data_IF_799775341873
#
_entry.id   IF_799775341873
#
_cell.length_a   1.000
_cell.length_b   1.000
_cell.length_c   1.000
_cell.angle_alpha   90.00
_cell.angle_beta   90.00
_cell.angle_gamma   90.00
#
_symmetry.space_group_name_H-M   'P 1'
#
loop_
_entity.id
_entity.type
_entity.pdbx_description
1 polymer ?
#
# COMPACT_ATOMS: atom_id res chain seq x y z
N UNK A 1 13.33 -16.07 -3.31
CA UNK A 1 12.84 -15.67 -4.28
C UNK A 1 11.70 -14.45 -4.56
N UNK A 2 12.27 -13.26 -5.95
CA UNK A 2 11.81 -12.58 -6.04
C UNK A 2 10.19 -12.25 -6.76
N UNK A 3 9.44 -11.71 -6.61
CA UNK A 3 8.08 -11.22 -7.39
C UNK A 3 7.94 -9.82 -8.17
N UNK A 4 8.34 -9.96 -9.13
CA UNK A 4 7.69 -8.71 -9.98
C UNK A 4 6.30 -8.88 -10.08
N UNK A 5 5.60 -7.28 -9.83
CA UNK A 5 4.20 -6.90 -9.78
C UNK A 5 4.06 -5.86 -10.62
N UNK A 6 3.54 -5.95 -11.86
CA UNK A 6 3.05 -4.65 -13.13
C UNK A 6 2.43 -4.20 -12.32
N UNK A 7 2.10 -2.50 -11.64
CA UNK A 7 1.28 -1.84 -10.60
C UNK A 7 1.31 -0.52 -11.73
N UNK A 8 1.48 -0.37 -13.08
CA UNK A 8 1.82 0.89 -13.65
C UNK A 8 0.36 1.21 -14.82
N UNK A 9 -0.39 -0.08 -14.85
CA UNK A 9 -1.38 0.27 -15.67
C UNK A 9 -2.50 1.67 -15.48
N UNK A 10 -3.26 2.39 -16.52
CA UNK A 10 -3.94 3.58 -16.35
C UNK A 10 -5.39 3.16 -15.82
N UNK A 11 -5.30 1.92 -15.86
CA UNK A 11 -6.77 1.36 -15.20
C UNK A 11 -8.20 1.68 -16.14
N UNK A 12 -8.19 1.86 -17.33
CA UNK A 12 -8.80 1.76 -18.23
C UNK A 12 -10.21 1.65 -18.23
N UNK A 13 -10.09 -0.16 -17.70
CA UNK A 13 -11.13 -0.98 -17.13
C UNK A 13 -12.38 -0.79 -16.53
N UNK A 14 -11.70 -0.12 -15.14
CA UNK A 14 -12.35 0.00 -14.24
C UNK A 14 -12.77 1.63 -13.87
N UNK A 15 -13.60 2.01 -15.10
CA UNK A 15 -13.65 3.70 -15.53
C UNK A 15 -14.29 4.50 -14.12
N UNK A 16 -14.82 4.39 -13.09
CA UNK A 16 -15.02 5.07 -11.90
C UNK A 16 -14.15 5.53 -10.93
N UNK A 17 -13.85 4.48 -10.18
CA UNK A 17 -12.98 4.08 -9.17
C UNK A 17 -11.69 4.50 -9.57
N UNK A 18 -11.12 4.48 -10.44
CA UNK A 18 -9.57 4.79 -10.98
C UNK A 18 -9.05 6.44 -11.30
N UNK A 19 -10.42 6.75 -11.77
CA UNK A 19 -9.89 8.51 -11.57
C UNK A 19 -9.60 8.76 -10.13
N UNK A 20 -10.03 8.26 -9.52
CA UNK A 20 -9.44 9.02 -7.97
C UNK A 20 -8.66 8.22 -6.93
N UNK A 21 -8.57 6.96 -7.01
CA UNK A 21 -7.08 6.24 -6.95
C UNK A 21 -6.80 4.99 -7.87
N UNK A 22 -5.11 4.78 -7.99
CA UNK A 22 -4.67 3.88 -9.00
C UNK A 22 -5.37 2.56 -8.46
N UNK A 23 -5.67 1.30 -9.67
CA UNK A 23 -6.13 -0.12 -9.44
C UNK A 23 -5.60 -0.71 -7.93
N UNK A 24 -4.44 -0.99 -8.12
CA UNK A 24 -3.49 -1.48 -7.27
C UNK A 24 -3.76 -1.14 -5.53
N UNK A 25 -4.78 0.55 -5.70
CA UNK A 25 -4.67 0.93 -4.51
C UNK A 25 -6.61 1.00 -3.93
N UNK A 26 -6.68 0.34 -4.81
CA UNK A 26 -8.33 0.19 -4.33
C UNK A 26 -8.55 -0.96 -2.91
N UNK A 27 -9.42 -0.03 -2.45
CA UNK A 27 -9.60 -1.13 -0.63
C UNK A 27 -10.10 -2.86 -1.02
N UNK A 28 -10.00 -3.65 -0.52
CA UNK A 28 -10.86 -4.75 0.04
C UNK A 28 -10.55 -4.92 1.35
N UNK A 29 -11.86 -4.44 2.66
CA UNK A 29 -11.60 -4.28 3.54
C UNK A 29 -10.81 -2.85 4.02
N UNK A 30 -10.29 -3.12 4.95
CA UNK A 30 -9.18 -1.80 5.45
C UNK A 30 -7.70 -1.55 4.74
N UNK A 31 -7.83 -2.34 3.46
CA UNK A 31 -6.57 -2.38 2.68
C UNK A 31 -6.00 -2.59 1.53
N UNK A 32 -5.40 -2.23 0.73
CA UNK A 32 -5.41 -1.72 -1.00
C UNK A 32 -5.32 -3.29 -1.42
N UNK A 33 -5.70 -3.76 -2.94
CA UNK A 33 -5.55 -5.27 -3.49
C UNK A 33 -3.94 -5.12 -3.69
N UNK A 34 -3.25 -4.46 -3.57
CA UNK A 34 -1.80 -4.48 -3.49
C UNK A 34 -1.15 -5.13 -2.23
N UNK A 35 -1.40 -5.01 -1.02
CA UNK A 35 -1.21 -5.30 0.24
C UNK A 35 -1.75 -6.34 0.32
N UNK A 36 -3.04 -7.42 -0.40
CA UNK A 36 -3.33 -8.41 0.06
C UNK A 36 -2.77 -9.71 -1.26
N UNK A 37 -2.33 -8.79 -2.33
CA UNK A 37 -1.35 -9.70 -3.13
C UNK A 37 -0.22 -10.45 -2.33
N UNK A 38 0.50 -9.01 -2.24
CA UNK A 38 2.12 -8.72 -1.14
C UNK A 38 1.58 -9.76 0.11
N UNK A 39 0.84 -9.93 1.23
CA UNK A 39 0.31 -10.75 1.80
C UNK A 39 0.26 -12.10 1.77
N UNK A 40 -0.63 -12.77 0.20
CA UNK A 40 -0.48 -14.23 -0.11
C UNK A 40 0.39 -14.60 -0.60
N UNK A 41 1.33 -13.78 -0.77
CA UNK A 41 2.96 -14.02 -1.76
C UNK A 41 4.02 -13.79 -0.65
N UNK A 42 3.84 -13.47 0.45
CA UNK A 42 4.73 -13.58 1.66
C UNK A 42 4.32 -15.33 2.31
N UNK A 43 3.05 -15.24 2.75
CA UNK A 43 2.26 -16.73 3.25
C UNK A 43 3.18 -17.67 2.07
N UNK A 44 3.63 -17.49 1.82
CA UNK A 44 4.42 -18.93 1.06
C UNK A 44 5.68 -18.57 0.56
N UNK A 45 6.22 -17.89 1.32
CA UNK A 45 7.57 -17.39 1.39
C UNK A 45 8.24 -16.49 0.70
N UNK A 46 7.28 -16.10 -0.22
CA UNK A 46 8.15 -14.53 -1.54
C UNK A 46 7.53 -13.50 -0.60
N UNK A 47 8.91 -12.59 -0.09
CA UNK A 47 9.14 -11.45 0.68
C UNK A 47 9.49 -10.43 -0.04
N UNK A 48 10.31 -10.49 -1.04
CA UNK A 48 11.26 -9.52 -1.82
C UNK A 48 10.43 -9.30 -3.27
N UNK A 49 9.98 -8.38 -3.34
CA UNK A 49 8.70 -7.22 -4.38
C UNK A 49 9.38 -6.48 -4.80
N UNK A 50 9.38 -6.60 -6.57
CA UNK A 50 9.62 -5.41 -7.03
C UNK A 50 8.71 -5.03 -7.65
N UNK A 51 8.08 -3.54 -7.58
CA UNK A 51 6.56 -3.10 -8.07
C UNK A 51 7.03 -2.19 -9.24
N UNK A 52 6.52 -2.79 -10.39
CA UNK A 52 6.57 -1.59 -11.23
C UNK A 52 5.61 -0.64 -11.40
N UNK A 53 5.38 0.72 -11.04
CA UNK A 53 4.80 2.01 -11.02
C UNK A 53 4.68 2.71 -11.91
N UNK A 54 4.09 3.05 -12.49
CA UNK A 54 3.30 3.95 -13.25
C UNK A 54 2.41 5.06 -13.48
N UNK A 55 1.22 5.38 -13.92
CA UNK A 55 -0.19 6.34 -13.38
C UNK A 55 -0.15 6.55 -11.88
N UNK A 56 -0.16 7.36 -11.49
CA UNK A 56 -0.11 7.76 -9.85
C UNK A 56 0.37 6.66 -9.13
N UNK A 57 1.92 6.20 -9.62
CA UNK A 57 2.60 6.00 -8.70
C UNK A 57 2.61 6.25 -7.24
N UNK A 58 2.51 7.42 -6.97
CA UNK A 58 3.12 8.33 -5.67
C UNK A 58 1.83 7.68 -4.51
N UNK A 59 1.24 7.10 -4.97
CA UNK A 59 -0.01 6.80 -4.03
C UNK A 59 0.58 5.52 -3.30
N UNK A 60 1.11 4.68 -4.25
CA UNK A 60 1.77 3.14 -3.78
C UNK A 60 3.37 3.29 -3.21
N UNK A 61 3.65 4.55 -3.63
CA UNK A 61 4.39 4.94 -2.47
C UNK A 61 4.25 5.16 -1.22
N UNK A 62 3.47 6.47 -1.28
CA UNK A 62 2.80 7.02 -0.15
C UNK A 62 2.68 6.31 0.69
N UNK A 63 1.53 4.64 0.84
CA UNK A 63 0.95 4.11 1.32
C UNK A 63 2.01 2.56 1.80
N UNK A 64 3.02 2.81 1.36
CA UNK A 64 4.16 1.70 1.88
C UNK A 64 5.29 2.65 2.70
N UNK A 65 5.38 3.48 2.11
CA UNK A 65 6.59 4.75 2.85
C UNK A 65 5.98 4.87 4.32
N UNK A 66 4.90 5.14 4.76
CA UNK A 66 4.10 5.07 5.29
C UNK A 66 3.22 4.22 6.46
N UNK A 67 3.22 3.10 6.22
CA UNK A 67 2.55 1.64 6.27
C UNK A 67 2.58 1.54 7.89
N UNK A 68 2.78 2.09 8.70
CA UNK A 68 3.22 1.77 10.05
C UNK A 68 2.07 2.77 10.48
N UNK A 69 2.26 3.81 9.84
CA UNK A 69 1.15 5.00 9.96
C UNK A 69 -0.45 4.73 9.87
N UNK A 70 -0.28 4.16 8.70
CA UNK A 70 -1.87 4.00 7.63
C UNK A 70 -2.37 2.67 8.25
N UNK A 71 -1.22 1.62 9.38
CA UNK A 71 -1.65 0.45 9.74
C UNK A 71 -1.80 0.02 11.42
N UNK A 72 -1.27 1.57 12.20
CA UNK A 72 -1.34 1.21 13.49
C UNK A 72 -1.83 2.39 13.85
N UNK A 73 -2.55 2.16 15.12
CA UNK A 73 -2.97 3.04 16.31
C UNK A 73 -1.38 3.75 16.53
N UNK A 74 -1.61 5.49 16.63
CA UNK A 74 -0.24 6.07 17.34
C UNK A 74 -1.22 6.97 18.46
N UNK A 75 -0.31 7.44 19.42
CA UNK A 75 -0.67 8.75 20.23
C UNK A 75 0.75 9.83 19.55
N UNK A 76 0.07 10.90 19.50
CA UNK A 76 1.50 12.28 18.93
C UNK A 76 1.24 12.93 20.21
N UNK A 77 2.25 13.15 21.05
CA UNK A 77 2.65 14.07 21.82
C UNK A 77 3.27 15.54 20.87
N UNK A 78 2.18 16.45 21.46
CA UNK A 78 2.66 17.72 20.75
C UNK A 78 3.71 18.89 21.34
N UNK A 79 3.79 18.41 22.46
CA UNK A 79 4.91 19.30 23.39
C UNK A 79 6.36 19.61 23.14
N UNK A 80 6.46 17.73 22.95
CA UNK A 80 7.73 17.36 22.43
C UNK A 80 7.84 16.54 20.97
N UNK A 81 6.56 17.07 20.24
CA UNK A 81 6.46 16.08 19.06
C UNK A 81 6.95 14.72 18.79
N UNK A 82 6.74 14.10 20.02
CA UNK A 82 6.90 12.99 20.04
C UNK A 82 6.20 11.30 19.28
N UNK A 83 6.27 10.38 18.57
CA UNK A 83 4.86 10.02 18.42
C UNK A 83 5.47 8.51 18.62
N UNK A 84 4.38 7.65 19.32
CA UNK A 84 4.32 6.66 19.96
C UNK A 84 3.65 5.35 19.44
N UNK A 85 3.48 4.79 18.71
CA UNK A 85 3.20 3.53 17.87
C UNK A 85 2.74 2.64 18.67
N UNK A 86 1.66 2.58 18.68
CA UNK A 86 0.85 1.06 19.52
C UNK A 86 0.55 0.08 18.58
N UNK A 87 1.37 -0.95 18.58
CA UNK A 87 0.93 -1.96 17.88
C UNK A 87 0.00 -2.92 18.24
N UNK A 88 -0.37 -3.72 17.27
CA UNK A 88 -1.86 -5.01 17.34
C UNK A 88 -1.00 -6.26 17.13
#
# INVERSE_FOLDING_TARGET
MKAVILAGGYGTRIGEETHLKPKPMIEIGTKPILWHIMSLYSHYGITEFIICLGYKGYAIKEFFLNYNLHMSDFTIHLNDNTITNHSH
#
